data_IF_136300664300
#
_entry.id   IF_136300664300
#
_cell.length_a   1.000
_cell.length_b   1.000
_cell.length_c   1.000
_cell.angle_alpha   90.00
_cell.angle_beta   90.00
_cell.angle_gamma   90.00
#
_symmetry.space_group_name_H-M   'P 1'
#
loop_
_entity.id
_entity.type
_entity.pdbx_description
1 polymer ?
#
# COMPACT_ATOMS: atom_id res chain seq x y z
N UNK A 1 -38.10 7.92 -31.94
CA UNK A 1 -36.65 8.93 -32.17
C UNK A 1 -36.79 9.45 -30.90
N UNK A 2 -35.61 9.21 -30.10
CA UNK A 2 -34.62 10.06 -29.34
C UNK A 2 -35.74 10.45 -27.95
N UNK A 3 -35.31 9.78 -26.91
CA UNK A 3 -33.53 9.41 -25.70
C UNK A 3 -33.63 9.77 -24.65
N UNK A 4 -32.68 9.19 -23.48
CA UNK A 4 -33.05 8.93 -22.43
C UNK A 4 -32.81 10.11 -21.27
N UNK A 5 -33.19 10.30 -20.35
CA UNK A 5 -33.04 11.17 -19.20
C UNK A 5 -32.12 10.68 -18.68
N UNK A 6 -30.86 11.37 -18.73
CA UNK A 6 -29.08 11.43 -18.30
C UNK A 6 -29.24 11.21 -16.68
N UNK A 7 -29.17 9.99 -15.85
CA UNK A 7 -29.13 10.07 -14.67
C UNK A 7 -27.85 10.74 -14.99
N UNK A 8 -27.40 11.80 -13.64
CA UNK A 8 -26.60 12.08 -13.41
C UNK A 8 -25.97 11.56 -12.27
N UNK A 9 -24.68 10.36 -12.73
CA UNK A 9 -23.96 9.65 -12.29
C UNK A 9 -22.57 10.47 -11.18
N UNK A 10 -23.26 10.90 -10.07
CA UNK A 10 -22.44 11.51 -9.52
C UNK A 10 -21.47 10.59 -8.72
N UNK A 11 -20.36 10.44 -9.66
CA UNK A 11 -19.39 9.80 -9.28
C UNK A 11 -18.48 10.48 -8.41
N UNK A 12 -18.79 10.14 -6.73
CA UNK A 12 -17.65 11.01 -5.77
C UNK A 12 -16.84 9.96 -6.20
N UNK A 13 -15.56 10.93 -6.95
CA UNK A 13 -14.18 10.26 -7.53
C UNK A 13 -13.63 10.27 -5.55
N UNK A 14 -12.35 9.81 -5.23
CA UNK A 14 -12.13 9.35 -4.14
C UNK A 14 -11.28 10.60 -3.61
N UNK A 15 -11.53 11.83 -4.40
CA UNK A 15 -10.59 12.91 -3.93
C UNK A 15 -11.38 13.81 -2.98
N UNK A 16 -12.45 13.75 -2.17
CA UNK A 16 -12.89 14.17 -1.10
C UNK A 16 -12.30 14.26 0.38
N UNK A 17 -10.71 15.02 0.00
CA UNK A 17 -9.76 15.39 1.03
C UNK A 17 -9.01 16.56 1.10
N UNK A 18 -9.15 16.99 -0.12
CA UNK A 18 -8.47 18.27 -0.36
C UNK A 18 -9.47 19.46 -0.13
N UNK A 19 -8.38 20.30 0.74
CA UNK A 19 -8.78 21.12 1.11
C UNK A 19 -8.97 22.43 -0.01
N UNK A 20 -10.74 23.02 0.52
CA UNK A 20 -10.95 23.99 -0.37
C UNK A 20 -9.78 24.92 -0.59
N UNK A 21 -9.72 26.04 -1.56
CA UNK A 21 -9.15 26.85 -2.36
C UNK A 21 -8.46 27.93 -1.10
N UNK A 22 -10.17 28.15 -0.16
CA UNK A 22 -10.55 29.16 0.54
C UNK A 22 -9.44 28.80 1.91
N UNK A 23 -9.81 27.32 2.17
CA UNK A 23 -9.54 26.79 3.54
C UNK A 23 -7.80 27.09 3.75
N UNK A 24 -7.48 26.85 2.36
CA UNK A 24 -5.90 26.50 1.56
C UNK A 24 -5.47 28.04 1.98
N UNK A 25 -5.87 28.92 1.25
CA UNK A 25 -5.09 30.31 1.45
C UNK A 25 -5.14 31.01 3.07
N UNK A 26 -6.24 30.10 4.34
CA UNK A 26 -6.06 30.34 5.51
C UNK A 26 -5.43 29.41 6.40
N UNK A 27 -4.79 28.37 5.55
CA UNK A 27 -4.09 27.12 6.16
C UNK A 27 -2.60 27.44 6.03
N UNK A 28 -2.22 27.70 5.22
CA UNK A 28 -0.37 28.01 5.17
C UNK A 28 0.21 28.98 5.92
N UNK A 29 -1.40 30.69 6.04
CA UNK A 29 -0.19 31.16 7.46
C UNK A 29 -0.77 30.69 8.71
N UNK A 30 -1.60 30.26 9.11
CA UNK A 30 -1.96 29.13 10.00
C UNK A 30 -0.82 28.54 10.46
N UNK A 31 -0.19 27.79 9.48
CA UNK A 31 0.59 26.53 9.57
C UNK A 31 1.69 27.07 10.10
N UNK A 32 2.26 28.56 9.26
CA UNK A 32 3.60 29.22 9.93
C UNK A 32 3.75 29.69 11.26
N UNK A 33 2.32 30.32 11.89
CA UNK A 33 1.57 30.92 12.93
C UNK A 33 2.11 29.84 14.12
N UNK A 34 1.78 28.61 13.66
CA UNK A 34 1.98 27.41 14.43
C UNK A 34 3.15 26.84 14.55
N UNK A 35 3.79 26.62 13.38
CA UNK A 35 5.34 26.51 13.84
C UNK A 35 5.98 27.78 14.54
N UNK A 36 6.06 29.10 14.52
CA UNK A 36 6.51 30.30 15.33
C UNK A 36 6.31 29.82 16.44
N UNK A 37 5.06 30.02 16.85
CA UNK A 37 4.91 29.78 18.39
C UNK A 37 5.59 28.26 18.95
N UNK A 38 5.99 27.36 17.91
CA UNK A 38 6.43 26.00 18.69
C UNK A 38 7.89 26.07 18.74
N UNK A 39 8.57 27.01 18.06
CA UNK A 39 9.88 28.02 17.92
C UNK A 39 10.17 28.68 19.41
N UNK A 40 9.08 29.38 19.45
CA UNK A 40 9.45 30.47 20.67
C UNK A 40 8.95 29.69 21.87
N UNK A 41 7.98 28.68 22.05
CA UNK A 41 7.69 27.72 23.13
C UNK A 41 8.94 26.85 23.40
N UNK A 42 9.88 27.13 24.45
CA UNK A 42 10.68 26.09 24.83
C UNK A 42 10.36 24.50 25.46
N UNK A 43 9.34 24.04 23.68
CA UNK A 43 8.66 22.49 23.57
C UNK A 43 9.73 21.88 23.69
N UNK A 44 9.84 20.56 24.57
CA UNK A 44 10.80 19.60 24.17
C UNK A 44 10.41 19.00 22.60
N UNK A 45 10.79 19.16 21.65
CA UNK A 45 10.30 18.49 20.37
C UNK A 45 11.14 17.29 20.84
N UNK A 46 10.35 16.18 21.14
CA UNK A 46 11.19 14.85 21.37
C UNK A 46 12.35 14.31 20.57
N UNK A 47 12.70 13.30 21.28
CA UNK A 47 14.18 13.28 19.91
C UNK A 47 13.80 12.73 18.86
N UNK A 48 14.26 13.53 18.12
CA UNK A 48 13.84 12.72 16.91
C UNK A 48 14.53 11.29 15.85
N UNK A 49 13.81 10.42 15.43
CA UNK A 49 13.54 9.16 15.46
C UNK A 49 14.88 9.44 13.89
N UNK A 50 16.12 8.90 14.39
CA UNK A 50 17.29 9.28 13.36
C UNK A 50 17.13 8.03 11.95
N UNK A 51 15.85 8.04 11.62
CA UNK A 51 15.48 6.65 10.29
C UNK A 51 15.03 7.17 9.49
N UNK A 52 14.16 8.50 9.43
CA UNK A 52 13.72 8.45 8.33
C UNK A 52 14.39 9.60 7.78
N UNK A 53 15.08 9.16 6.67
CA UNK A 53 15.76 10.33 5.68
C UNK A 53 14.89 11.54 5.10
N UNK A 54 13.50 11.34 4.55
CA UNK A 54 12.93 12.34 3.93
C UNK A 54 11.64 12.73 5.07
N UNK A 55 11.99 13.04 6.24
CA UNK A 55 10.99 13.83 6.80
C UNK A 55 10.88 15.49 6.49
N UNK A 56 9.46 15.65 6.54
CA UNK A 56 9.12 17.52 6.30
C UNK A 56 10.04 17.79 7.35
N UNK A 57 11.06 18.57 7.17
CA UNK A 57 11.55 19.21 8.18
C UNK A 57 11.38 20.96 8.30
N UNK A 58 11.71 21.62 9.62
CA UNK A 58 11.05 22.83 10.02
C UNK A 58 11.08 23.70 8.61
N UNK A 59 12.60 23.94 7.74
CA UNK A 59 12.66 24.99 6.41
C UNK A 59 11.72 24.04 5.18
N UNK A 60 10.99 22.99 5.65
CA UNK A 60 10.50 22.64 4.20
C UNK A 60 9.12 22.68 4.25
N UNK A 61 8.71 23.31 5.50
CA UNK A 61 7.07 23.31 5.88
C UNK A 61 7.14 24.87 5.69
N UNK A 62 8.00 25.96 5.73
CA UNK A 62 8.35 27.20 5.29
C UNK A 62 8.19 27.59 3.96
N UNK A 63 8.38 26.27 2.80
CA UNK A 63 8.10 26.39 1.61
C UNK A 63 7.31 26.19 0.67
N UNK A 64 6.76 24.59 1.31
CA UNK A 64 6.18 23.14 0.73
C UNK A 64 5.01 23.55 0.75
N UNK A 65 4.24 24.11 1.61
CA UNK A 65 2.95 24.86 1.58
C UNK A 65 2.47 25.73 0.62
N UNK A 66 3.98 26.65 0.51
CA UNK A 66 3.25 27.73 -0.50
C UNK A 66 3.47 27.39 -2.12
N UNK A 67 3.95 26.41 -2.13
CA UNK A 67 4.35 25.79 -3.17
C UNK A 67 3.13 25.31 -3.69
N UNK A 68 2.67 24.28 -3.57
CA UNK A 68 1.09 23.82 -2.81
C UNK A 68 0.12 24.18 -3.24
N UNK A 69 0.04 25.67 -2.44
CA UNK A 69 -0.65 26.36 -2.66
C UNK A 69 -0.80 27.38 -4.19
N UNK A 70 0.72 27.79 -4.51
CA UNK A 70 0.56 28.58 -6.28
C UNK A 70 0.33 27.40 -7.11
N UNK A 71 0.33 25.93 -7.02
CA UNK A 71 -0.22 25.10 -7.74
C UNK A 71 -1.16 25.14 -7.47
N UNK A 72 -2.48 24.45 -6.92
CA UNK A 72 -3.53 24.70 -6.65
C UNK A 72 -4.16 25.59 -7.23
N UNK A 73 -3.70 27.15 -7.13
CA UNK A 73 -4.28 28.61 -7.52
C UNK A 73 -4.12 28.40 -8.82
N UNK A 74 -2.86 27.57 -9.39
CA UNK A 74 -3.14 27.62 -10.95
C UNK A 74 -3.47 26.73 -11.53
N UNK A 75 -4.26 26.09 -11.16
CA UNK A 75 -5.20 24.52 -11.44
C UNK A 75 -3.98 23.59 -11.99
N UNK A 76 -2.68 23.62 -11.59
CA UNK A 76 -2.00 22.48 -12.08
C UNK A 76 -1.31 21.78 -10.97
N UNK A 77 -0.82 20.50 -11.35
CA UNK A 77 0.41 19.79 -10.44
C UNK A 77 1.32 20.47 -9.90
N UNK A 78 1.59 19.94 -8.73
CA UNK A 78 2.74 20.35 -7.92
C UNK A 78 4.15 19.70 -9.18
N UNK A 79 4.95 20.36 -9.40
CA UNK A 79 5.86 20.00 -9.63
C UNK A 79 7.38 19.77 -8.89
N UNK A 80 7.07 18.31 -8.25
CA UNK A 80 8.00 17.88 -7.87
C UNK A 80 9.41 17.50 -7.82
N UNK A 81 9.51 17.31 -9.37
CA UNK A 81 10.59 17.01 -9.95
C UNK A 81 11.44 18.12 -9.46
N UNK A 82 11.14 19.52 -9.99
CA UNK A 82 11.67 20.80 -10.23
C UNK A 82 12.58 21.07 -8.51
N UNK A 83 10.83 21.03 -7.45
CA UNK A 83 11.17 21.09 -6.18
C UNK A 83 12.16 20.76 -5.69
N UNK A 84 12.41 19.08 -5.62
CA UNK A 84 13.62 18.25 -5.22
C UNK A 84 14.98 18.75 -5.24
N UNK A 85 14.92 19.49 -6.38
CA UNK A 85 15.88 20.20 -6.57
C UNK A 85 16.44 21.42 -5.97
N UNK A 86 15.53 21.89 -5.49
CA UNK A 86 16.01 23.31 -4.55
C UNK A 86 16.52 22.98 -3.42
N UNK A 87 17.11 24.18 -3.46
CA UNK A 87 18.02 24.28 -1.75
C UNK A 87 17.05 23.80 -0.24
N UNK A 88 15.72 24.24 -0.12
CA UNK A 88 15.14 23.63 1.04
C UNK A 88 14.84 22.01 0.88
N UNK A 89 14.47 21.51 -0.05
CA UNK A 89 14.44 20.12 -0.32
C UNK A 89 15.64 19.19 -1.07
N UNK A 90 16.45 19.76 -0.06
CA UNK A 90 17.89 18.82 0.04
C UNK A 90 18.04 17.48 0.57
N UNK A 91 17.34 16.86 1.08
CA UNK A 91 17.02 15.38 1.65
C UNK A 91 16.14 14.38 0.39
N UNK A 92 15.28 15.09 0.03
CA UNK A 92 14.79 14.65 -1.33
C UNK A 92 15.62 14.96 -3.01
N UNK A 93 16.61 15.29 -2.84
CA UNK A 93 17.02 15.67 -4.07
C UNK A 93 17.68 14.30 -4.96
N UNK A 94 17.28 14.87 -5.88
CA UNK A 94 16.56 12.97 -6.86
C UNK A 94 15.56 12.34 -6.76
N UNK A 95 15.13 12.52 -5.31
CA UNK A 95 13.91 11.77 -5.12
C UNK A 95 12.22 12.17 -5.09
N UNK A 96 12.04 12.83 -6.22
CA UNK A 96 10.53 13.46 -6.16
C UNK A 96 9.54 12.79 -5.96
N UNK A 97 9.62 11.60 -6.21
CA UNK A 97 9.03 10.83 -5.92
C UNK A 97 8.54 10.23 -4.18
N UNK A 98 9.33 10.27 -3.07
CA UNK A 98 9.75 10.40 -2.00
C UNK A 98 8.95 11.58 -1.63
N UNK A 99 9.01 12.90 -2.22
CA UNK A 99 8.39 14.19 -2.00
C UNK A 99 7.02 14.15 -2.10
N UNK A 100 6.65 13.60 -3.64
CA UNK A 100 5.17 13.38 -3.74
C UNK A 100 4.43 12.99 -2.41
N UNK A 101 5.54 11.74 -1.92
CA UNK A 101 4.98 10.85 -1.23
C UNK A 101 4.64 11.49 0.63
N UNK A 102 5.27 12.55 0.70
CA UNK A 102 4.93 13.70 1.66
C UNK A 102 3.79 14.65 1.29
N UNK A 103 3.16 14.57 0.62
CA UNK A 103 1.63 15.98 0.25
C UNK A 103 0.68 15.63 1.08
N UNK A 104 0.32 14.19 1.35
CA UNK A 104 -0.67 13.69 2.63
C UNK A 104 -0.41 14.17 4.07
N UNK A 105 0.63 13.83 3.82
CA UNK A 105 1.25 14.28 5.53
C UNK A 105 1.32 16.08 5.40
N UNK A 106 1.79 16.49 4.28
CA UNK A 106 1.57 18.26 4.16
C UNK A 106 0.12 18.75 4.91
N UNK A 107 -0.80 17.98 3.95
CA UNK A 107 -2.44 17.71 4.09
C UNK A 107 -2.89 17.92 5.74
N UNK A 108 -2.93 17.02 6.12
CA UNK A 108 -3.07 16.95 7.33
C UNK A 108 -2.54 17.80 8.31
N UNK A 109 -1.25 18.28 7.88
CA UNK A 109 -0.69 19.73 9.13
C UNK A 109 -1.23 21.05 8.39
N UNK A 110 -1.78 20.89 7.38
CA UNK A 110 -2.86 22.36 7.38
C UNK A 110 -3.65 22.05 7.47
N UNK A 111 -4.73 21.29 7.52
CA UNK A 111 -5.67 21.19 8.23
C UNK A 111 -5.55 20.93 10.25
N UNK A 112 -5.04 20.62 10.80
CA UNK A 112 -4.40 20.98 11.86
C UNK A 112 -4.06 22.15 12.31
N UNK A 113 -3.47 22.79 11.69
CA UNK A 113 -3.08 24.06 11.86
C UNK A 113 -4.69 25.16 11.17
N UNK A 114 -5.57 24.55 10.21
CA UNK A 114 -6.35 25.61 10.34
C UNK A 114 -7.17 25.43 11.69
N UNK A 115 -7.79 24.55 12.06
CA UNK A 115 -8.47 23.87 13.01
C UNK A 115 -7.78 24.35 13.81
N UNK A 116 -6.61 24.56 14.53
CA UNK A 116 -6.63 25.17 15.17
C UNK A 116 -6.48 26.85 15.86
N UNK A 117 -5.86 27.36 14.52
CA UNK A 117 -6.29 28.50 14.52
C UNK A 117 -7.71 29.43 13.96
N UNK A 118 -8.45 28.30 13.47
CA UNK A 118 -9.59 29.00 14.26
C UNK A 118 -10.67 28.64 15.47
N UNK A 119 -9.91 27.62 16.37
CA UNK A 119 -9.97 27.41 17.76
C UNK A 119 -9.71 28.94 18.14
N UNK A 120 -8.26 29.57 18.10
CA UNK A 120 -7.64 30.35 18.70
C UNK A 120 -8.59 31.85 18.29
N UNK A 121 -8.97 31.89 16.94
CA UNK A 121 -9.59 33.29 16.02
C UNK A 121 -11.40 33.05 16.80
N UNK A 122 -12.19 31.64 17.31
CA UNK A 122 -12.77 32.18 17.95
C UNK A 122 -13.23 32.23 19.28
N UNK A 123 -11.85 32.79 19.36
CA UNK A 123 -11.36 33.04 21.37
C UNK A 123 -12.11 31.59 22.36
N UNK A 124 -11.70 30.50 21.08
CA UNK A 124 -12.00 29.40 22.59
C UNK A 124 -10.92 29.18 23.32
N UNK A 125 -11.81 29.57 24.83
CA UNK A 125 -10.90 29.14 25.96
C UNK A 125 -9.94 27.98 25.95
N UNK A 126 -9.02 28.12 26.33
CA UNK A 126 -7.68 27.14 26.39
C UNK A 126 -8.67 26.06 27.24
N UNK A 127 -9.14 24.44 26.65
CA UNK A 127 -9.33 23.88 27.17
C UNK A 127 -9.02 23.24 28.78
N UNK A 128 -9.72 23.40 29.61
CA UNK A 128 -9.55 23.29 31.07
C UNK A 128 -8.97 21.80 31.00
N UNK A 129 -7.85 21.40 32.20
CA UNK A 129 -7.40 19.94 31.92
C UNK A 129 -8.31 18.89 31.90
N UNK A 130 -9.27 19.17 32.43
CA UNK A 130 -10.33 17.87 32.64
C UNK A 130 -11.23 17.38 31.23
N UNK A 131 -11.33 18.91 30.56
CA UNK A 131 -12.03 18.82 28.98
C UNK A 131 -10.69 18.23 28.31
N UNK A 132 -9.40 18.21 29.01
CA UNK A 132 -8.41 17.26 28.12
C UNK A 132 -8.43 16.03 28.51
N UNK A 133 -8.62 15.83 29.68
CA UNK A 133 -8.55 14.74 30.00
C UNK A 133 -9.79 13.34 29.41
N UNK A 134 -10.85 13.99 29.45
CA UNK A 134 -11.94 13.22 28.87
C UNK A 134 -11.89 13.09 27.37
N UNK A 135 -11.13 14.07 26.82
CA UNK A 135 -10.96 13.83 25.00
C UNK A 135 -9.84 12.91 24.62
N UNK A 136 -8.68 13.04 25.60
CA UNK A 136 -7.84 11.78 25.58
C UNK A 136 -8.17 10.57 26.19
N UNK A 137 -9.48 10.23 27.02
CA UNK A 137 -9.89 9.10 27.44
C UNK A 137 -10.59 8.69 26.00
N UNK A 138 -11.25 9.47 25.80
CA UNK A 138 -12.74 8.70 24.25
C UNK A 138 -11.50 8.53 23.79
N UNK A 139 -10.39 9.29 23.34
CA UNK A 139 -9.69 8.89 21.98
C UNK A 139 -8.79 7.54 22.39
N UNK A 140 -8.35 7.22 23.68
CA UNK A 140 -7.65 6.28 24.09
C UNK A 140 -8.94 4.79 23.49
N UNK A 141 -10.37 5.03 24.04
CA UNK A 141 -10.99 4.01 23.93
C UNK A 141 -11.23 3.71 22.56
N UNK A 142 -11.53 4.74 21.97
CA UNK A 142 -11.73 4.54 20.43
C UNK A 142 -9.85 4.06 19.54
N UNK A 143 -9.19 4.19 20.01
CA UNK A 143 -8.03 3.77 19.28
C UNK A 143 -7.81 2.22 19.97
N UNK A 144 -8.48 1.72 21.06
CA UNK A 144 -8.41 0.27 21.19
C UNK A 144 -9.48 -0.76 20.63
N UNK A 145 -10.40 0.21 20.18
CA UNK A 145 -11.64 -0.53 20.01
C UNK A 145 -11.12 -0.71 17.91
N UNK A 146 -10.65 0.62 17.63
CA UNK A 146 -10.23 0.17 16.50
C UNK A 146 -8.83 -0.94 16.50
N UNK A 147 -7.94 -1.15 17.11
CA UNK A 147 -6.86 -2.11 17.24
C UNK A 147 -7.46 -3.65 17.19
N UNK A 148 -8.32 -3.47 18.04
CA UNK A 148 -8.99 -4.85 18.71
C UNK A 148 -9.73 -5.08 16.86
N UNK A 149 -10.71 -5.01 17.01
CA UNK A 149 -11.01 -4.95 15.24
C UNK A 149 -10.60 -5.10 14.47
N UNK A 150 -8.82 -4.68 13.86
CA UNK A 150 -7.79 -4.89 13.02
C UNK A 150 -7.28 -6.32 13.27
N UNK A 151 -6.73 -6.05 14.47
CA UNK A 151 -6.15 -7.55 15.10
C UNK A 151 -7.37 -8.90 15.22
N UNK A 152 -8.35 -8.48 14.88
CA UNK A 152 -9.55 -9.51 14.92
C UNK A 152 -9.47 -10.12 13.22
N UNK A 153 -10.01 -9.41 12.43
CA UNK A 153 -9.77 -8.93 11.15
C UNK A 153 -8.22 -10.16 10.86
N UNK A 154 -7.23 -9.69 11.13
CA UNK A 154 -5.71 -10.01 10.72
C UNK A 154 -5.87 -11.98 11.19
N UNK A 155 -6.59 -12.13 12.46
CA UNK A 155 -6.06 -13.74 12.92
C UNK A 155 -7.07 -14.73 12.21
N UNK A 156 -8.06 -13.90 12.01
CA UNK A 156 -8.94 -14.75 10.71
C UNK A 156 -8.20 -14.74 9.05
N UNK A 157 -7.35 -13.98 8.81
CA UNK A 157 -6.95 -13.98 7.60
C UNK A 157 -5.67 -14.59 7.45
N UNK A 158 -5.52 -14.68 8.96
CA UNK A 158 -3.86 -15.84 8.82
C UNK A 158 -4.55 -17.24 8.97
N UNK A 159 -5.37 -17.44 9.75
CA UNK A 159 -6.08 -18.71 9.45
C UNK A 159 -6.26 -19.37 8.49
N UNK A 160 -7.43 -18.74 7.73
CA UNK A 160 -7.52 -18.60 6.36
C UNK A 160 -6.66 -19.12 5.54
N UNK A 161 -5.50 -18.30 5.62
CA UNK A 161 -3.67 -18.34 4.68
C UNK A 161 -3.48 -19.66 5.07
N UNK A 162 -3.39 -20.11 5.96
CA UNK A 162 -2.67 -21.19 6.90
C UNK A 162 -3.89 -22.63 6.20
N UNK A 163 -4.78 -22.57 6.29
CA UNK A 163 -5.64 -23.72 5.73
C UNK A 163 -5.24 -23.87 4.47
N UNK A 164 -5.11 -22.76 3.41
CA UNK A 164 -5.20 -22.57 2.15
C UNK A 164 -3.22 -23.28 2.03
N UNK A 165 -2.52 -22.94 2.56
CA UNK A 165 -1.36 -23.61 2.52
C UNK A 165 -1.41 -25.41 2.67
N UNK A 166 -2.41 -25.49 3.79
CA UNK A 166 -2.39 -26.86 4.11
C UNK A 166 -2.80 -27.59 2.96
N UNK A 167 -3.89 -27.25 2.56
CA UNK A 167 -4.27 -27.55 1.43
C UNK A 167 -3.33 -27.88 0.24
N UNK A 168 -2.59 -26.86 -0.19
CA UNK A 168 -2.14 -26.67 -1.08
C UNK A 168 -0.60 -27.66 -1.23
N UNK A 169 -0.05 -28.12 0.07
CA UNK A 169 0.60 -29.12 0.59
C UNK A 169 0.42 -30.16 0.29
N UNK A 170 -1.28 -30.65 0.69
CA UNK A 170 -1.54 -31.88 0.74
C UNK A 170 -1.64 -32.64 -0.61
N UNK A 171 -2.08 -31.34 -1.91
CA UNK A 171 -2.36 -31.73 -3.06
C UNK A 171 -0.99 -31.82 -4.09
N UNK A 172 0.62 -31.18 -3.09
CA UNK A 172 1.54 -31.29 -3.37
C UNK A 172 1.93 -32.45 -3.36
N UNK A 173 1.90 -33.43 -2.01
CA UNK A 173 2.13 -34.51 -1.55
C UNK A 173 1.88 -35.42 -2.24
N UNK A 174 0.66 -35.97 -2.80
CA UNK A 174 -0.72 -36.63 -3.45
C UNK A 174 0.08 -36.73 -5.12
N UNK A 175 0.51 -35.62 -5.86
CA UNK A 175 1.11 -35.22 -6.99
C UNK A 175 2.06 -35.88 -6.87
N UNK A 176 3.60 -35.84 -6.05
CA UNK A 176 4.51 -36.42 -5.51
C UNK A 176 4.40 -38.00 -5.69
N UNK A 177 3.88 -38.20 -4.77
CA UNK A 177 3.55 -39.92 -5.08
C UNK A 177 3.16 -40.35 -6.25
N UNK A 178 2.36 -40.06 -6.77
CA UNK A 178 1.59 -39.80 -8.22
C UNK A 178 2.77 -40.26 -9.28
N UNK A 179 3.75 -38.83 -9.25
CA UNK A 179 5.38 -39.22 -9.55
C UNK A 179 5.72 -39.86 -9.43
N UNK A 180 6.26 -40.62 -7.96
CA UNK A 180 7.09 -41.53 -7.78
C UNK A 180 6.39 -43.20 -7.71
N UNK A 181 5.27 -43.58 -7.93
CA UNK A 181 4.63 -44.08 -7.98
C UNK A 181 4.50 -44.79 -9.46
N UNK A 182 5.48 -44.70 -10.31
CA UNK A 182 5.74 -45.02 -11.81
C UNK A 182 5.88 -46.41 -12.34
N UNK A 183 6.13 -47.79 -10.95
CA UNK A 183 5.91 -48.95 -11.10
C UNK A 183 5.46 -49.58 -12.19
N UNK A 184 4.28 -48.99 -12.46
CA UNK A 184 3.63 -49.26 -14.18
C UNK A 184 4.32 -49.54 -15.30
N UNK A 185 5.19 -48.01 -15.13
CA UNK A 185 5.57 -47.65 -16.72
C UNK A 185 7.13 -48.68 -16.52
N UNK A 186 7.25 -49.09 -15.82
CA UNK A 186 8.61 -49.96 -15.70
C UNK A 186 8.40 -51.39 -16.10
N UNK A 187 7.19 -51.87 -15.47
CA UNK A 187 6.57 -53.36 -15.67
C UNK A 187 6.01 -52.98 -17.19
N UNK A 188 5.32 -52.38 -17.98
CA UNK A 188 5.18 -52.12 -19.43
C UNK A 188 6.10 -52.16 -20.31
N UNK A 189 7.41 -51.61 -19.37
CA UNK A 189 8.69 -51.27 -20.31
C UNK A 189 9.55 -52.92 -20.68
N UNK A 190 9.22 -53.57 -19.39
CA UNK A 190 9.58 -54.92 -19.58
C UNK A 190 8.80 -55.87 -20.45
N UNK A 191 7.35 -55.65 -20.10
CA UNK A 191 6.26 -56.56 -21.30
C UNK A 191 6.60 -55.80 -22.35
N UNK A 192 6.91 -55.00 -22.75
CA UNK A 192 6.96 -54.25 -24.18
C UNK A 192 8.17 -54.51 -24.79
N UNK A 193 9.92 -54.74 -23.95
CA UNK A 193 10.91 -55.43 -24.34
C UNK A 193 10.56 -57.17 -25.03
N UNK A 194 9.48 -57.64 -23.95
CA UNK A 194 9.48 -59.09 -24.21
C UNK A 194 8.78 -59.17 -25.11
N UNK A 195 7.86 -58.50 -25.87
CA UNK A 195 6.72 -59.11 -26.75
C UNK A 195 8.16 -58.44 -28.09
N UNK A 196 8.82 -57.51 -28.02
CA UNK A 196 9.49 -56.99 -29.18
C UNK A 196 10.84 -58.22 -29.36
N UNK A 197 10.89 -58.62 -28.99
CA UNK A 197 12.01 -59.89 -28.65
C UNK A 197 11.46 -61.45 -28.98
N UNK A 198 10.32 -61.60 -29.07
CA UNK A 198 9.63 -62.50 -29.52
C UNK A 198 8.67 -62.48 -30.80
N UNK A 199 8.89 -61.22 -31.31
CA UNK A 199 8.22 -60.27 -32.81
C UNK A 199 9.84 -60.58 -33.72
N UNK A 200 10.77 -60.36 -32.99
CA UNK A 200 11.47 -60.55 -33.93
C UNK A 200 12.26 -61.84 -34.06
N UNK A 201 11.84 -63.17 -33.04
CA UNK A 201 11.76 -64.40 -32.91
C UNK A 201 11.00 -65.10 -34.38
N UNK A 202 9.89 -64.26 -34.27
CA UNK A 202 8.80 -64.78 -35.61
C UNK A 202 8.80 -64.53 -36.72
N UNK A 203 9.72 -63.50 -37.05
CA UNK A 203 10.25 -62.63 -37.84
C UNK A 203 11.14 -63.47 -38.89
N UNK A 204 12.10 -63.92 -37.65
CA UNK A 204 13.90 -65.13 -38.31
C UNK A 204 12.79 -66.18 -38.77
N UNK A 205 12.01 -66.76 -38.19
CA UNK A 205 11.66 -67.97 -38.47
C UNK A 205 10.91 -67.95 -39.23
N UNK A 206 9.78 -66.63 -39.80
CA UNK A 206 9.16 -66.82 -41.45
C UNK A 206 10.07 -66.58 -41.86
N UNK A 207 11.07 -65.95 -42.24
CA UNK A 207 11.92 -65.10 -43.29
C UNK A 207 12.75 -67.23 -43.95
N UNK A 208 13.12 -68.00 -42.54
CA UNK A 208 14.05 -69.30 -42.83
C UNK A 208 12.95 -70.16 -43.02
N UNK A 209 11.47 -70.24 -43.29
CA UNK A 209 10.65 -71.07 -43.93
C UNK A 209 10.52 -70.74 -45.30
N UNK A 210 10.29 -69.43 -45.64
CA UNK A 210 9.98 -68.74 -46.71
C UNK A 210 11.29 -69.17 -47.58
N UNK A 211 12.42 -69.57 -46.97
CA UNK A 211 13.45 -69.92 -47.87
C UNK A 211 13.96 -71.32 -48.11
N UNK A 212 12.95 -72.15 -47.38
CA UNK A 212 13.08 -73.56 -47.52
C UNK A 212 11.34 -73.90 -48.26
N UNK A 213 10.78 -73.11 -48.72
CA UNK A 213 9.85 -73.38 -49.45
C UNK A 213 10.00 -72.67 -51.17
N UNK A 214 11.02 -72.53 -51.35
CA UNK A 214 11.57 -71.90 -52.91
C UNK A 214 12.61 -73.05 -53.50
#
# INVERSE_FOLDING_TARGET
MTGPTRGENNVISADEQDLSLVDLDEAVPALKKMHARMKDGKCQVGKHSSGDKFQLSPSLLEVFPDRYRAARNAHKGVDYQSLSTTKHFKAFKGHAEELRAKEPELKVLLMKALAEQRGIDAGKPMKNIEALEEEVARLDVQHSLTISKLNESYEVEIGRLQSELNEVKAKYDALKEVMTGCGKSAELGDEVNEVKDKVAELEQKNESRDHQTN
#
